data_IF_683018397027
#
_entry.id   IF_683018397027
#
_cell.length_a   1.000
_cell.length_b   1.000
_cell.length_c   1.000
_cell.angle_alpha   90.00
_cell.angle_beta   90.00
_cell.angle_gamma   90.00
#
_symmetry.space_group_name_H-M   'P 1'
#
loop_
_entity.id
_entity.type
_entity.pdbx_description
1 polymer ?
#
# COMPACT_ATOMS: atom_id res chain seq x y z
N UNK A 1 44.06 -9.02 -43.63
CA UNK A 1 43.16 -8.42 -43.02
C UNK A 1 42.00 -7.71 -43.71
N UNK A 2 40.39 -8.13 -43.69
CA UNK A 2 39.86 -7.73 -44.41
C UNK A 2 39.11 -6.66 -44.27
N UNK A 3 39.09 -5.06 -44.61
CA UNK A 3 38.80 -3.69 -44.55
C UNK A 3 37.42 -3.58 -43.99
N UNK A 4 36.62 -4.91 -44.67
CA UNK A 4 35.24 -5.08 -43.58
C UNK A 4 35.21 -5.15 -42.32
N UNK A 5 36.16 -6.06 -41.88
CA UNK A 5 36.30 -7.12 -40.44
C UNK A 5 37.22 -5.58 -39.50
N UNK A 6 37.62 -4.50 -39.93
CA UNK A 6 38.40 -3.18 -39.34
C UNK A 6 36.97 -2.06 -39.08
N UNK A 7 35.59 -1.86 -40.04
CA UNK A 7 35.17 -1.03 -40.31
C UNK A 7 33.87 -1.89 -39.27
N UNK A 8 33.55 -3.12 -39.40
CA UNK A 8 32.58 -3.84 -38.23
C UNK A 8 33.00 -3.71 -37.06
N UNK A 9 34.23 -4.25 -36.56
CA UNK A 9 35.02 -4.06 -35.60
C UNK A 9 34.84 -2.51 -34.55
N UNK A 10 35.16 -1.47 -35.23
CA UNK A 10 35.19 -0.10 -34.83
C UNK A 10 33.65 0.59 -34.92
N UNK A 11 32.36 0.13 -35.08
CA UNK A 11 30.80 0.07 -35.41
C UNK A 11 30.64 -0.42 -34.14
N UNK A 12 31.05 -1.43 -33.55
CA UNK A 12 30.68 -2.40 -32.47
C UNK A 12 31.11 -2.30 -31.06
N UNK A 13 32.75 -1.61 -31.46
CA UNK A 13 33.30 -0.96 -30.38
C UNK A 13 32.62 0.41 -29.79
N UNK A 14 32.08 1.44 -30.96
CA UNK A 14 31.41 2.60 -30.83
C UNK A 14 29.97 2.58 -30.22
N UNK A 15 29.03 1.23 -30.64
CA UNK A 15 28.18 1.40 -30.13
C UNK A 15 28.09 0.70 -28.21
N UNK A 16 29.20 -0.37 -28.32
CA UNK A 16 29.33 -0.61 -26.63
C UNK A 16 29.83 0.81 -26.28
N UNK A 17 30.56 1.69 -26.48
CA UNK A 17 30.61 2.39 -25.50
C UNK A 17 29.43 3.31 -25.23
N UNK A 18 28.20 3.94 -26.68
CA UNK A 18 27.64 4.64 -26.88
C UNK A 18 26.57 3.72 -25.12
N UNK A 19 26.69 2.83 -25.38
CA UNK A 19 25.31 1.71 -24.75
C UNK A 19 25.90 1.75 -23.35
N UNK A 20 26.89 1.77 -23.08
CA UNK A 20 27.27 1.80 -21.45
C UNK A 20 27.29 3.33 -20.87
N UNK A 21 27.66 4.23 -21.70
CA UNK A 21 27.82 5.73 -21.37
C UNK A 21 26.31 5.65 -20.60
N UNK A 22 25.43 5.43 -21.87
CA UNK A 22 23.81 5.72 -21.60
C UNK A 22 23.42 4.87 -20.35
N UNK A 23 23.45 3.68 -20.08
CA UNK A 23 23.28 2.88 -18.78
C UNK A 23 24.17 3.42 -17.69
N UNK A 24 24.99 3.97 -17.81
CA UNK A 24 25.88 5.11 -16.46
C UNK A 24 25.02 6.07 -16.34
N UNK A 25 24.73 7.00 -17.09
CA UNK A 25 23.92 8.02 -17.40
C UNK A 25 22.72 7.63 -16.52
N UNK A 26 21.54 6.99 -17.26
CA UNK A 26 20.42 6.60 -16.88
C UNK A 26 20.33 5.92 -14.78
N UNK A 27 21.19 5.02 -15.21
CA UNK A 27 21.94 4.78 -13.61
C UNK A 27 22.11 5.94 -12.31
N UNK A 28 23.32 6.83 -13.25
CA UNK A 28 23.22 8.44 -12.08
C UNK A 28 21.97 9.21 -12.02
N UNK A 29 21.33 9.16 -12.86
CA UNK A 29 20.00 9.57 -12.57
C UNK A 29 18.92 9.15 -11.67
N UNK A 30 18.89 8.02 -12.06
CA UNK A 30 18.08 7.30 -11.05
C UNK A 30 18.59 7.24 -9.77
N UNK A 31 19.99 7.19 -9.40
CA UNK A 31 20.27 7.36 -7.86
C UNK A 31 20.13 8.61 -7.52
N UNK A 32 20.90 9.33 -8.45
CA UNK A 32 20.15 11.10 -7.84
C UNK A 32 19.06 11.33 -7.40
N UNK A 33 18.05 10.58 -8.10
CA UNK A 33 16.70 10.91 -7.77
C UNK A 33 15.72 10.17 -6.37
N UNK A 34 16.24 8.81 -6.44
CA UNK A 34 16.24 8.31 -5.38
C UNK A 34 16.66 8.50 -3.91
N UNK A 35 17.98 9.57 -4.28
CA UNK A 35 18.70 9.74 -2.99
C UNK A 35 17.72 11.16 -2.50
N UNK A 36 17.40 12.10 -3.83
CA UNK A 36 16.23 13.17 -3.35
C UNK A 36 15.09 13.03 -3.20
N UNK A 37 14.58 11.66 -3.04
CA UNK A 37 13.17 10.92 -2.37
C UNK A 37 13.26 10.62 -1.45
N UNK A 38 14.39 10.17 -0.94
CA UNK A 38 15.06 9.60 0.27
C UNK A 38 15.29 10.50 1.24
N UNK A 39 15.39 12.06 1.11
CA UNK A 39 15.82 13.14 1.87
C UNK A 39 14.89 13.80 1.99
N UNK A 40 13.57 14.09 0.92
CA UNK A 40 12.40 14.95 0.94
C UNK A 40 11.37 14.14 2.01
N UNK A 41 11.41 12.34 2.16
CA UNK A 41 10.40 12.35 3.03
C UNK A 41 11.01 11.49 4.08
N UNK A 42 12.19 11.62 4.46
CA UNK A 42 12.95 12.19 6.04
C UNK A 42 12.65 13.27 6.56
N UNK A 43 13.05 14.26 5.86
CA UNK A 43 12.66 15.27 6.07
C UNK A 43 11.00 16.19 6.91
N UNK A 44 10.47 15.14 5.72
CA UNK A 44 8.48 15.76 5.73
C UNK A 44 8.22 14.41 7.29
N UNK A 45 8.47 13.40 7.36
CA UNK A 45 8.23 12.61 8.52
C UNK A 45 9.34 12.84 9.79
N UNK A 46 10.41 13.74 9.36
CA UNK A 46 10.69 14.25 10.97
C UNK A 46 9.62 15.59 11.49
N UNK A 47 9.65 16.21 9.88
CA UNK A 47 9.05 17.52 10.09
C UNK A 47 7.21 17.25 10.96
N UNK A 48 6.97 16.14 10.35
CA UNK A 48 5.57 15.88 10.71
C UNK A 48 5.47 15.11 12.39
N UNK A 49 6.11 14.40 12.79
CA UNK A 49 6.86 13.75 13.69
C UNK A 49 6.85 14.66 14.62
N UNK A 50 8.04 15.93 14.71
CA UNK A 50 8.20 17.17 15.64
C UNK A 50 6.81 17.92 15.52
N UNK A 51 6.16 18.43 14.70
CA UNK A 51 4.77 18.67 14.45
C UNK A 51 3.56 18.19 15.47
N UNK A 52 3.53 17.16 15.32
CA UNK A 52 2.66 15.69 16.10
C UNK A 52 3.08 15.88 17.50
N UNK A 53 4.36 15.64 18.11
CA UNK A 53 5.06 15.72 19.50
C UNK A 53 4.55 17.08 20.27
N UNK A 54 5.10 18.13 19.56
CA UNK A 54 4.71 19.53 19.74
C UNK A 54 3.22 19.66 20.62
N UNK A 55 2.06 18.94 19.70
CA UNK A 55 0.63 19.44 20.15
C UNK A 55 0.50 17.72 21.30
N UNK A 56 1.15 16.88 20.95
CA UNK A 56 0.87 15.67 21.89
C UNK A 56 1.34 16.46 23.67
N UNK A 57 2.55 17.45 23.43
CA UNK A 57 3.09 17.84 24.55
C UNK A 57 1.60 19.16 25.32
N UNK A 58 0.77 19.59 24.46
CA UNK A 58 -0.28 20.43 25.15
C UNK A 58 -1.83 19.87 24.96
N UNK A 59 -1.83 18.62 24.89
CA UNK A 59 -2.97 18.09 25.13
C UNK A 59 -2.71 16.44 25.47
N UNK A 60 -3.28 15.77 26.45
CA UNK A 60 -3.60 14.20 26.37
C UNK A 60 -4.20 13.95 25.57
N UNK A 61 -3.90 13.03 24.10
CA UNK A 61 -4.63 12.39 23.79
C UNK A 61 -4.78 10.56 23.70
N UNK A 62 -5.63 10.26 24.29
CA UNK A 62 -6.37 8.90 24.63
C UNK A 62 -6.00 7.83 23.34
N UNK A 63 -6.78 8.75 22.19
CA UNK A 63 -6.68 7.47 20.43
C UNK A 63 -6.44 8.68 19.28
N UNK A 64 -4.94 7.99 18.62
CA UNK A 64 -4.71 8.83 17.76
C UNK A 64 -5.32 7.83 16.23
N UNK A 65 -5.64 8.50 15.69
CA UNK A 65 -5.78 8.43 14.16
C UNK A 65 -4.93 8.99 13.04
N UNK A 66 -4.32 7.79 12.28
CA UNK A 66 -3.59 8.19 10.98
C UNK A 66 -3.89 7.42 10.15
N UNK A 67 -3.52 7.76 8.40
CA UNK A 67 -3.75 6.96 7.45
C UNK A 67 -3.25 7.49 6.81
N UNK A 68 -2.98 6.47 6.19
CA UNK A 68 -1.72 6.60 4.68
C UNK A 68 -0.25 6.46 5.11
N UNK A 69 -0.10 7.70 4.83
CA UNK A 69 1.44 8.90 4.75
C UNK A 69 1.65 8.84 6.76
N UNK A 70 0.28 9.41 6.93
CA UNK A 70 0.07 9.44 8.70
C UNK A 70 0.66 8.70 9.21
N UNK A 71 0.17 7.39 9.19
CA UNK A 71 0.05 5.94 9.73
C UNK A 71 1.90 5.55 9.52
N UNK A 72 2.39 5.69 8.85
CA UNK A 72 3.97 5.91 8.84
C UNK A 72 4.74 6.84 9.51
N UNK A 73 4.42 8.11 9.54
CA UNK A 73 4.65 9.01 10.70
C UNK A 73 4.16 8.79 12.33
N UNK A 74 3.44 8.51 12.30
CA UNK A 74 2.91 7.34 13.51
C UNK A 74 3.94 6.64 14.33
N UNK A 75 3.62 5.57 13.42
CA UNK A 75 4.71 4.71 13.52
C UNK A 75 5.93 4.74 13.42
N UNK A 76 6.94 5.29 12.93
CA UNK A 76 8.10 6.14 12.90
C UNK A 76 8.18 6.98 14.44
N UNK A 77 7.19 7.34 14.46
CA UNK A 77 7.07 8.84 16.06
C UNK A 77 7.30 7.64 17.64
N UNK A 78 6.77 6.29 17.19
CA UNK A 78 6.32 5.53 18.07
C UNK A 78 7.49 4.64 18.20
N UNK A 79 8.18 4.52 17.25
CA UNK A 79 9.46 3.68 16.93
C UNK A 79 10.87 4.79 17.81
N UNK A 80 10.62 5.64 18.18
CA UNK A 80 11.47 6.83 18.24
C UNK A 80 10.95 7.34 19.89
N UNK A 81 9.83 6.22 20.49
CA UNK A 81 9.70 6.84 21.84
C UNK A 81 8.42 7.89 21.95
N UNK A 82 8.21 8.29 20.99
CA UNK A 82 7.30 9.23 21.03
C UNK A 82 5.56 8.69 21.09
N UNK A 83 4.38 9.09 21.75
CA UNK A 83 3.05 8.93 21.67
C UNK A 83 3.29 7.15 22.34
N UNK A 84 3.62 7.13 23.38
CA UNK A 84 3.54 6.34 24.10
C UNK A 84 2.45 6.45 25.23
N UNK A 85 1.67 4.95 24.90
CA UNK A 85 0.23 4.94 25.66
C UNK A 85 -1.47 5.50 25.22
N UNK A 86 -0.91 6.10 23.87
CA UNK A 86 -2.43 6.09 23.29
C UNK A 86 -2.55 5.07 22.39
N UNK A 87 -3.96 4.90 22.14
CA UNK A 87 -4.47 3.86 21.51
C UNK A 87 -4.47 4.60 19.89
N UNK A 88 -4.40 3.43 19.05
CA UNK A 88 -4.17 3.86 17.44
C UNK A 88 -4.84 3.51 16.51
N UNK A 89 -5.51 4.32 15.77
CA UNK A 89 -6.65 3.66 14.54
C UNK A 89 -5.90 3.70 13.64
N UNK A 90 -5.10 3.16 12.32
CA UNK A 90 -4.52 2.79 11.34
C UNK A 90 -5.39 2.86 10.15
N UNK A 91 -5.75 3.70 9.38
CA UNK A 91 -6.13 3.63 7.77
C UNK A 91 -5.22 3.16 7.12
N UNK A 92 -4.94 1.99 5.88
CA UNK A 92 -4.42 1.92 5.01
C UNK A 92 -2.78 2.41 5.43
N UNK A 93 -2.34 1.97 6.41
CA UNK A 93 -1.03 2.68 6.77
C UNK A 93 0.47 1.82 5.63
N UNK A 94 1.08 3.20 5.02
CA UNK A 94 2.36 3.50 4.07
C UNK A 94 3.36 3.30 4.46
N UNK A 95 3.42 2.20 5.92
CA UNK A 95 5.06 2.36 6.17
C UNK A 95 5.65 1.24 5.40
N UNK A 96 5.37 0.32 4.62
CA UNK A 96 6.29 -0.32 3.83
C UNK A 96 6.75 0.19 2.27
N UNK A 97 6.08 1.25 1.98
CA UNK A 97 5.99 2.48 0.93
C UNK A 97 7.44 3.44 1.87
N UNK A 98 7.52 3.98 2.52
CA UNK A 98 7.93 4.87 3.42
C UNK A 98 9.18 4.33 3.94
N UNK A 99 9.02 3.39 4.57
CA UNK A 99 9.98 2.38 5.38
C UNK A 99 11.28 2.61 4.71
N UNK A 100 11.97 1.62 3.64
CA UNK A 100 12.80 2.07 2.51
C UNK A 100 13.71 3.17 2.36
N UNK A 101 12.73 4.48 2.29
CA UNK A 101 13.45 5.62 1.88
C UNK A 101 13.59 6.61 3.22
N UNK A 102 13.47 5.86 4.63
CA UNK A 102 14.12 6.50 5.96
C UNK A 102 15.32 5.65 6.44
N UNK A 103 16.08 4.82 5.34
CA UNK A 103 16.98 3.67 5.79
C UNK A 103 17.07 3.22 7.21
N UNK A 104 15.66 3.54 8.00
CA UNK A 104 15.65 2.43 9.03
C UNK A 104 15.71 1.15 8.51
N UNK A 105 16.39 0.73 9.32
CA UNK A 105 15.81 -0.84 9.18
C UNK A 105 14.43 -1.35 9.05
N UNK A 106 13.98 -2.01 7.83
CA UNK A 106 12.44 -1.88 7.48
C UNK A 106 12.36 -3.21 9.05
N UNK A 107 12.87 -3.43 9.63
CA UNK A 107 12.32 -4.29 10.16
C UNK A 107 12.28 -3.43 11.92
N UNK A 108 13.06 -2.17 11.58
CA UNK A 108 12.81 -1.22 13.02
C UNK A 108 11.80 -0.48 13.05
N UNK A 109 11.05 -0.54 12.05
CA UNK A 109 10.01 0.20 11.67
C UNK A 109 8.45 -0.87 11.75
N UNK A 110 9.15 -1.95 11.19
CA UNK A 110 7.66 -3.19 11.02
C UNK A 110 7.68 -3.96 12.25
N UNK A 111 9.12 -3.78 13.23
CA UNK A 111 9.21 -4.92 14.47
C UNK A 111 8.96 -3.86 15.72
N UNK A 112 8.60 -2.16 15.78
CA UNK A 112 8.56 -1.69 17.17
C UNK A 112 6.64 -2.12 17.23
N UNK A 113 6.31 -3.04 17.99
CA UNK A 113 4.93 -3.11 18.48
C UNK A 113 4.24 -2.00 18.88
N UNK A 114 2.92 -1.96 18.06
CA UNK A 114 2.07 -0.38 18.60
C UNK A 114 1.89 -1.51 20.08
N UNK A 115 1.89 -0.24 20.81
CA UNK A 115 1.50 -0.59 22.05
C UNK A 115 -0.36 -1.09 22.28
N UNK A 116 -0.97 -1.80 22.94
CA UNK A 116 -2.05 -2.37 23.04
C UNK A 116 -3.44 -1.86 22.77
N UNK A 117 -3.96 -2.14 21.81
CA UNK A 117 -5.12 -1.08 21.46
C UNK A 117 -4.62 -0.60 19.92
N UNK A 118 -4.01 -1.27 19.00
CA UNK A 118 -3.92 -0.88 17.52
C UNK A 118 -4.72 -1.18 16.94
N UNK A 119 -5.97 -0.58 16.73
CA UNK A 119 -6.54 -0.96 15.24
C UNK A 119 -5.77 -1.21 14.07
N UNK A 120 -5.97 -1.87 12.88
CA UNK A 120 -5.58 -1.70 11.50
C UNK A 120 -6.95 -1.41 10.51
N UNK A 121 -7.05 -1.06 9.77
CA UNK A 121 -8.28 -0.79 8.98
C UNK A 121 -7.65 -0.67 7.30
N UNK A 122 -7.90 -1.66 6.62
CA UNK A 122 -7.55 -1.52 5.08
C UNK A 122 -8.54 -1.60 4.01
N UNK A 123 -8.40 -1.01 3.00
CA UNK A 123 -9.34 -1.47 1.97
C UNK A 123 -8.87 -2.92 0.71
N UNK A 124 -9.42 -3.83 0.82
CA UNK A 124 -9.13 -4.75 -0.16
C UNK A 124 -8.57 -4.09 -1.54
N UNK A 125 -9.22 -3.48 -2.11
CA UNK A 125 -8.90 -2.30 -2.95
C UNK A 125 -8.45 -1.56 -3.06
N UNK A 126 -7.31 -1.11 -2.07
CA UNK A 126 -6.90 -0.04 -2.20
C UNK A 126 -5.62 0.06 -3.37
N UNK A 127 -5.72 0.55 -4.78
CA UNK A 127 -4.19 0.53 -5.30
C UNK A 127 -3.57 1.80 -5.00
N UNK A 128 -3.25 2.72 -3.97
CA UNK A 128 -2.44 3.16 -3.63
C UNK A 128 -1.32 2.64 -2.97
N UNK A 129 -1.42 1.90 -1.84
CA UNK A 129 -1.23 1.26 -0.55
C UNK A 129 -1.76 -0.38 -0.25
N UNK A 130 -0.31 -1.17 -0.92
CA UNK A 130 -0.50 -2.82 -0.96
C UNK A 130 -0.76 -2.86 0.37
N UNK A 131 -2.31 -4.17 0.08
CA UNK A 131 -2.85 -4.22 1.34
C UNK A 131 -1.74 -5.38 1.88
N UNK A 132 -0.17 -5.73 1.71
CA UNK A 132 0.61 -6.50 2.09
C UNK A 132 1.20 -5.75 3.00
N UNK A 133 1.39 -4.47 3.06
CA UNK A 133 2.05 -3.53 4.45
C UNK A 133 1.38 -3.66 5.78
N UNK A 134 0.02 -3.73 5.42
CA UNK A 134 -0.58 -3.86 6.40
C UNK A 134 -0.48 -5.37 7.20
N UNK A 135 -0.86 -6.38 5.95
CA UNK A 135 -0.39 -7.64 6.86
C UNK A 135 0.57 -7.83 7.59
N UNK A 136 2.49 -7.60 6.76
CA UNK A 136 3.00 -7.58 7.04
C UNK A 136 3.40 -6.77 8.73
N UNK A 137 2.12 -5.29 9.01
CA UNK A 137 2.38 -4.93 10.32
C UNK A 137 1.38 -6.08 11.17
N UNK A 138 0.28 -6.63 10.68
CA UNK A 138 -0.21 -7.69 11.64
C UNK A 138 0.44 -8.54 12.31
N UNK A 139 1.07 -9.03 11.10
CA UNK A 139 2.19 -10.10 11.16
C UNK A 139 3.39 -10.10 12.11
N UNK A 140 3.86 -8.88 12.14
CA UNK A 140 4.64 -8.63 13.10
C UNK A 140 4.25 -8.47 14.37
N UNK A 141 2.45 -8.34 14.83
CA UNK A 141 2.42 -7.99 16.12
C UNK A 141 1.89 -9.12 16.90
N UNK A 142 1.78 -10.28 16.52
CA UNK A 142 0.84 -11.62 16.85
C UNK A 142 0.57 -11.51 18.19
N UNK A 143 1.34 -11.05 19.50
CA UNK A 143 0.77 -10.85 20.71
C UNK A 143 -0.33 -9.44 21.23
N UNK A 144 -0.72 -8.92 20.17
CA UNK A 144 -1.26 -8.14 20.81
C UNK A 144 -2.51 -7.04 19.92
N UNK A 145 -2.60 -7.44 18.06
CA UNK A 145 -3.51 -7.40 17.38
C UNK A 145 -4.56 -7.86 17.19
N UNK A 146 -5.66 -7.30 16.88
CA UNK A 146 -7.10 -7.66 16.28
C UNK A 146 -6.98 -6.93 14.95
N UNK A 147 -7.49 -7.85 13.95
CA UNK A 147 -7.10 -7.66 12.41
C UNK A 147 -9.14 -7.58 12.44
N UNK A 148 -9.36 -6.59 11.76
CA UNK A 148 -10.92 -6.15 11.12
C UNK A 148 -10.69 -6.04 9.59
N UNK A 149 -11.38 -6.82 8.55
CA UNK A 149 -11.27 -7.09 7.49
C UNK A 149 -12.64 -6.19 6.85
N UNK A 150 -13.29 -4.95 6.32
CA UNK A 150 -14.16 -4.46 5.66
C UNK A 150 -13.99 -4.66 4.59
N UNK A 151 -14.43 -5.95 4.21
CA UNK A 151 -15.16 -6.39 2.81
C UNK A 151 -15.99 -5.54 2.33
N UNK A 152 -15.96 -5.09 1.36
CA UNK A 152 -17.35 -4.23 0.70
C UNK A 152 -18.17 -5.76 -0.27
N UNK A 153 -19.30 -5.35 0.70
CA UNK A 153 -20.63 -6.28 0.45
C UNK A 153 -20.36 -6.06 -1.14
N UNK A 154 -20.10 -7.00 -1.89
CA UNK A 154 -20.76 -6.71 -3.57
C UNK A 154 -21.72 -6.33 -3.68
N UNK A 155 -21.84 -5.61 -3.75
CA UNK A 155 -23.60 -4.92 -4.07
C UNK A 155 -23.58 -5.64 -5.62
N UNK A 156 -24.04 -7.20 -5.45
CA UNK A 156 -25.08 -8.00 -5.92
C UNK A 156 -26.32 -7.63 -6.82
N UNK A 157 -26.50 -6.93 -7.94
CA UNK A 157 -27.12 -6.37 -8.47
C UNK A 157 -28.14 -5.25 -7.36
N UNK A 158 -28.05 -3.76 -7.45
CA UNK A 158 -28.82 -3.10 -7.16
C UNK A 158 -29.64 -3.13 -8.68
N UNK A 159 -30.87 -3.58 -8.74
CA UNK A 159 -31.28 -4.06 -9.81
C UNK A 159 -31.86 -2.59 -10.85
N UNK A 160 -31.68 -2.20 -12.19
CA UNK A 160 -31.80 -1.28 -12.98
C UNK A 160 -33.26 -0.62 -12.36
N UNK A 161 -33.12 0.22 -12.02
CA UNK A 161 -33.88 1.30 -11.52
C UNK A 161 -35.73 1.55 -12.49
N UNK A 162 -34.77 1.36 -13.90
CA UNK A 162 -35.59 1.34 -15.39
C UNK A 162 -36.37 -0.11 -15.72
N UNK A 163 -36.23 -0.64 -15.21
CA UNK A 163 -37.02 -2.08 -14.97
C UNK A 163 -38.58 -1.23 -14.61
N UNK A 164 -40.13 -1.48 -15.57
CA UNK A 164 -41.22 -0.99 -15.60
C UNK A 164 -41.68 -2.00 -14.71
N UNK A 165 -42.76 -1.69 -13.83
CA UNK A 165 -43.38 -2.48 -12.96
C UNK A 165 -44.48 -3.12 -13.55
N UNK A 166 -44.26 -4.41 -13.97
CA UNK A 166 -45.51 -5.01 -14.81
C UNK A 166 -45.34 -6.24 -15.55
N UNK A 167 -44.20 -7.13 -15.48
CA UNK A 167 -44.06 -8.38 -16.02
C UNK A 167 -43.88 -9.69 -15.24
N UNK A 168 -45.26 -9.80 -14.95
CA UNK A 168 -46.11 -11.23 -14.40
C UNK A 168 -46.33 -11.91 -15.11
N UNK A 169 -45.11 -12.31 -15.73
CA UNK A 169 -45.22 -13.97 -16.63
C UNK A 169 -46.10 -14.71 -16.04
N UNK A 170 -47.35 -14.93 -16.11
CA UNK A 170 -48.05 -15.61 -15.95
C UNK A 170 -47.84 -17.21 -16.47
N UNK A 171 -46.85 -18.12 -16.24
CA UNK A 171 -46.55 -19.15 -17.17
C UNK A 171 -48.01 -20.61 -16.14
N UNK A 172 -49.07 -20.23 -17.09
CA UNK A 172 -50.40 -21.34 -16.41
C UNK A 172 -50.85 -22.32 -18.25
N UNK A 173 -49.75 -23.01 -18.82
CA UNK A 173 -49.89 -24.17 -19.40
C UNK A 173 -48.96 -24.89 -19.26
N UNK A 174 -49.39 -26.31 -19.26
CA UNK A 174 -50.45 -27.24 -19.30
C UNK A 174 -50.38 -28.25 -18.72
N UNK A 175 -51.45 -28.70 -18.15
CA UNK A 175 -51.94 -30.46 -17.80
C UNK A 175 -52.71 -31.28 -18.93
N UNK A 176 -51.25 -32.08 -19.78
CA UNK A 176 -51.85 -33.06 -20.53
C UNK A 176 -51.28 -34.34 -20.50
N UNK A 177 -52.11 -35.02 -19.87
CA UNK A 177 -52.04 -36.65 -19.06
C UNK A 177 -51.85 -37.67 -20.92
N UNK A 178 -52.25 -38.69 -19.84
CA UNK A 178 -52.36 -39.91 -21.53
C UNK A 178 -51.08 -41.13 -21.28
N UNK A 179 -50.75 -42.13 -21.38
CA UNK A 179 -51.20 -43.49 -20.75
C UNK A 179 -50.62 -44.48 -21.47
N UNK A 180 -50.21 -45.61 -20.44
CA UNK A 180 -49.76 -46.85 -21.07
C UNK A 180 -48.69 -47.39 -21.19
N UNK A 181 -47.95 -48.58 -20.92
CA UNK A 181 -48.44 -49.42 -20.00
C UNK A 181 -47.37 -50.62 -20.13
N UNK A 182 -47.84 -51.99 -19.27
CA UNK A 182 -46.97 -52.93 -19.50
C UNK A 182 -45.87 -53.21 -18.17
#
# INVERSE_FOLDING_TARGET
>A
VSFIGVVASTWTLSLRLKLTVYRAYVWMVWWSCQRVSAFLVRSMVSAATRIAQETFQTHQHDVIIASSFGGAVLLYGKAAGCFAGSANILFSPSQGVVGPLLHSSAADMIGLPPSEGTLVVHASKDETVPVEHSLKLITSMEESCRRIEICKLSSESAGDPTAPPGAVSDDRAGAKGREDGA
#
